data_IF_087213139884
#
_entry.id   IF_087213139884
#
_cell.length_a   1.000
_cell.length_b   1.000
_cell.length_c   1.000
_cell.angle_alpha   90.00
_cell.angle_beta   90.00
_cell.angle_gamma   90.00
#
_symmetry.space_group_name_H-M   'P 1'
#
loop_
_entity.id
_entity.type
_entity.pdbx_description
1 polymer ?
#
# COMPACT_ATOMS: atom_id res chain seq x y z
N UNK A 1 -11.76 7.46 -2.35
CA UNK A 1 -11.13 7.09 -3.00
C UNK A 1 -10.33 5.84 -3.64
N UNK A 2 -9.72 5.01 -2.76
CA UNK A 2 -9.32 3.75 -3.28
C UNK A 2 -10.19 2.75 -3.43
N UNK A 3 -10.94 2.70 -3.26
CA UNK A 3 -12.31 1.75 -4.10
C UNK A 3 -12.63 2.36 -5.54
N UNK A 4 -12.43 3.29 -5.71
CA UNK A 4 -12.95 3.61 -7.35
C UNK A 4 -11.35 3.22 -7.61
N UNK A 5 -10.16 3.57 -7.38
CA UNK A 5 -8.69 3.24 -8.17
C UNK A 5 -8.45 1.76 -8.11
N UNK A 6 -9.01 0.70 -7.51
CA UNK A 6 -9.41 -0.72 -7.25
C UNK A 6 -9.88 -1.30 -8.58
N UNK A 7 -11.41 -0.61 -8.51
CA UNK A 7 -12.01 -0.60 -9.51
C UNK A 7 -11.97 -0.08 -11.25
N UNK A 8 -11.64 0.92 -10.90
CA UNK A 8 -10.98 1.53 -12.50
C UNK A 8 -9.84 0.89 -13.07
N UNK A 9 -8.78 0.13 -12.33
CA UNK A 9 -7.78 -0.73 -12.33
C UNK A 9 -8.17 -2.12 -12.73
N UNK A 10 -9.56 -2.91 -12.33
CA UNK A 10 -9.95 -3.73 -12.54
C UNK A 10 -8.72 -4.83 -11.68
N UNK A 11 -8.59 -4.27 -10.49
CA UNK A 11 -7.56 -4.28 -9.50
C UNK A 11 -7.65 -6.13 -9.07
N UNK A 12 -7.36 -7.32 -9.34
CA UNK A 12 -7.51 -8.34 -8.86
C UNK A 12 -6.73 -8.93 -7.24
N UNK A 13 -5.36 -8.40 -7.93
CA UNK A 13 -4.80 -8.45 -6.28
C UNK A 13 -4.10 -7.37 -5.74
N UNK A 14 -4.43 -6.73 -4.58
CA UNK A 14 -4.30 -5.55 -3.97
C UNK A 14 -3.00 -5.63 -3.01
N UNK A 15 -2.24 -4.91 -2.49
CA UNK A 15 -1.32 -4.91 -1.37
C UNK A 15 -1.94 -4.03 -0.53
N UNK A 16 -1.63 -3.90 0.71
CA UNK A 16 -1.56 -2.96 1.87
C UNK A 16 -0.73 -3.14 3.04
N UNK A 17 0.22 -1.72 3.00
CA UNK A 17 1.47 -1.75 3.70
C UNK A 17 0.79 -0.55 5.00
N UNK A 18 0.06 -1.27 5.87
CA UNK A 18 0.06 -0.69 7.04
C UNK A 18 -1.81 -1.12 7.27
N UNK A 19 -1.81 -2.17 8.19
CA UNK A 19 -3.35 -2.16 8.20
C UNK A 19 -4.47 -1.89 9.44
N UNK A 20 -3.33 -1.40 10.42
CA UNK A 20 -3.89 -0.88 11.44
C UNK A 20 -5.37 -0.87 11.99
N UNK A 21 -6.55 -0.37 11.85
CA UNK A 21 -7.79 -0.43 12.25
C UNK A 21 -8.69 -1.08 11.05
N UNK A 22 -7.95 -1.22 10.10
CA UNK A 22 -8.52 -1.53 8.62
C UNK A 22 -9.39 -0.85 7.98
N UNK A 23 -9.46 0.46 8.10
CA UNK A 23 -9.88 1.30 7.18
C UNK A 23 -9.52 1.55 6.26
N UNK A 24 -8.13 1.11 5.92
CA UNK A 24 -7.86 0.88 4.39
C UNK A 24 -8.13 -0.32 3.97
N UNK A 25 -7.78 -1.29 4.59
CA UNK A 25 -8.42 -2.19 4.15
C UNK A 25 -9.59 -2.85 3.23
N UNK A 26 -10.89 -2.52 4.23
CA UNK A 26 -12.25 -2.30 3.75
C UNK A 26 -12.48 -1.29 2.47
N UNK A 27 -12.14 0.12 2.66
CA UNK A 27 -11.68 0.51 1.58
C UNK A 27 -11.74 -0.22 -0.05
N UNK A 28 -10.01 -0.75 0.53
CA UNK A 28 -9.88 -1.25 -0.95
C UNK A 28 -10.91 -2.32 -1.44
N UNK A 29 -11.34 -3.40 -0.24
CA UNK A 29 -12.46 -4.02 -0.64
C UNK A 29 -13.32 -3.65 -1.29
N UNK A 30 -14.30 -2.63 -1.06
CA UNK A 30 -15.31 -2.52 -1.52
C UNK A 30 -15.07 -1.92 -3.31
N UNK A 31 -14.24 -2.02 -3.53
CA UNK A 31 -13.82 -1.91 -4.84
C UNK A 31 -13.55 -2.98 -5.59
N UNK A 32 -13.31 -3.70 -4.55
CA UNK A 32 -12.65 -5.38 -5.55
C UNK A 32 -13.68 -5.85 -5.96
N UNK A 33 -13.63 -6.97 -7.17
CA UNK A 33 -13.75 -7.90 -7.94
C UNK A 33 -14.03 -9.07 -6.54
N UNK A 34 -15.31 -9.62 -6.53
CA UNK A 34 -15.70 -10.88 -5.53
C UNK A 34 -14.11 -11.84 -5.55
N UNK A 35 -13.62 -12.33 -6.20
CA UNK A 35 -12.28 -13.22 -6.50
C UNK A 35 -11.52 -12.63 -6.37
N UNK A 36 -11.27 -11.14 -6.39
CA UNK A 36 -9.96 -10.26 -5.63
C UNK A 36 -9.58 -10.40 -4.40
N UNK A 37 -8.11 -10.36 -4.21
CA UNK A 37 -7.60 -10.76 -2.71
C UNK A 37 -6.94 -9.43 -2.14
N UNK A 38 -6.84 -9.07 -0.96
CA UNK A 38 -5.89 -8.13 -0.33
C UNK A 38 -5.09 -9.12 0.42
N UNK A 39 -3.87 -8.14 -0.12
CA UNK A 39 -2.68 -8.95 1.19
C UNK A 39 -2.39 -7.38 1.83
N UNK A 40 -2.42 -7.84 3.63
CA UNK A 40 -2.35 -6.71 3.94
C UNK A 40 -1.08 -7.17 4.93
N UNK A 41 -0.26 -5.65 5.00
CA UNK A 41 1.07 -6.11 6.42
C UNK A 41 0.98 -5.24 7.34
N UNK A 42 0.91 -5.73 8.55
CA UNK A 42 1.37 -4.57 9.67
C UNK A 42 2.45 -5.59 10.39
N UNK A 43 3.12 -4.74 11.65
CA UNK A 43 3.98 -5.72 12.51
C UNK A 43 2.96 -6.09 13.44
N UNK A 44 1.96 -5.73 14.04
CA UNK A 44 1.10 -5.90 14.70
C UNK A 44 -0.36 -6.24 14.48
N UNK A 45 -1.00 -7.77 15.10
CA UNK A 45 -2.06 -8.54 14.85
C UNK A 45 -3.14 -7.34 14.84
N UNK A 46 -4.76 -7.51 13.69
CA UNK A 46 -5.80 -6.41 13.36
C UNK A 46 -6.45 -6.56 14.84
N UNK A 47 -6.46 -7.71 15.47
CA UNK A 47 -6.83 -8.28 16.77
C UNK A 47 -6.25 -7.46 18.09
N UNK A 48 -5.21 -7.29 17.87
CA UNK A 48 -3.99 -6.83 18.59
C UNK A 48 -3.69 -5.61 19.33
N UNK A 49 -4.31 -4.70 18.45
CA UNK A 49 -4.15 -3.13 18.18
C UNK A 49 -4.25 -2.55 19.52
N UNK A 50 -4.72 -3.03 20.42
CA UNK A 50 -5.27 -2.15 21.50
C UNK A 50 -6.69 -1.22 21.54
N UNK A 51 -6.85 -0.68 20.32
CA UNK A 51 -8.01 -0.10 19.36
C UNK A 51 -9.10 -0.74 19.21
N UNK A 52 -10.02 -0.21 19.51
CA UNK A 52 -11.54 -1.22 18.02
C UNK A 52 -10.48 -1.02 16.67
N UNK A 53 -11.11 -2.64 15.78
CA UNK A 53 -10.66 -2.60 14.63
C UNK A 53 -12.07 -2.52 13.66
N UNK A 54 -12.14 -2.42 12.55
CA UNK A 54 -13.07 -2.10 11.78
C UNK A 54 -13.27 -3.56 11.19
N UNK A 55 -12.10 -4.52 10.94
CA UNK A 55 -12.32 -5.86 11.06
C UNK A 55 -12.50 -6.85 11.80
N UNK A 56 -13.31 -7.90 11.45
CA UNK A 56 -13.57 -9.13 11.56
C UNK A 56 -13.23 -10.12 11.29
N UNK A 57 -13.22 -11.81 12.13
CA UNK A 57 -12.80 -12.90 11.30
C UNK A 57 -13.64 -13.16 10.12
N UNK A 58 -14.76 -12.23 9.85
CA UNK A 58 -15.45 -12.85 8.72
C UNK A 58 -14.82 -11.86 7.54
N UNK A 59 -14.25 -11.01 7.37
CA UNK A 59 -12.97 -10.65 6.43
C UNK A 59 -12.36 -11.52 6.00
N UNK A 60 -11.45 -12.34 6.69
CA UNK A 60 -10.66 -13.10 6.40
C UNK A 60 -11.11 -14.34 6.36
N UNK A 61 -12.16 -15.23 6.73
CA UNK A 61 -12.79 -16.17 6.69
C UNK A 61 -13.56 -16.59 5.16
N UNK A 62 -12.42 -16.71 4.11
CA UNK A 62 -13.56 -16.44 2.51
C UNK A 62 -13.75 -14.93 2.58
N UNK A 63 -13.28 -13.92 3.18
CA UNK A 63 -13.32 -12.51 2.57
C UNK A 63 -12.75 -12.34 1.66
N UNK A 64 -11.40 -12.73 1.21
CA UNK A 64 -10.44 -12.42 0.35
C UNK A 64 -9.14 -11.53 0.84
N UNK A 65 -9.23 -10.88 2.33
CA UNK A 65 -8.15 -10.57 2.68
C UNK A 65 -7.62 -11.70 3.73
N UNK A 66 -6.11 -11.68 3.36
CA UNK A 66 -5.27 -12.05 4.45
C UNK A 66 -3.89 -11.00 4.81
N UNK A 67 -3.75 -11.07 5.97
CA UNK A 67 -2.62 -10.14 7.17
C UNK A 67 -1.75 -11.27 7.21
N UNK A 68 -0.67 -10.64 6.92
CA UNK A 68 0.50 -10.92 7.11
C UNK A 68 1.24 -9.99 7.66
N UNK A 69 1.48 -10.74 9.30
CA UNK A 69 2.75 -10.11 10.33
C UNK A 69 4.00 -10.05 10.22
N UNK A 70 4.77 -8.77 9.96
CA UNK A 70 6.08 -8.09 9.91
C UNK A 70 6.28 -7.00 9.18
N UNK A 71 7.46 -6.79 9.25
CA UNK A 71 7.94 -5.70 8.72
C UNK A 71 8.56 -5.89 7.60
N UNK A 72 8.07 -5.01 6.16
CA UNK A 72 8.07 -5.19 5.05
C UNK A 72 9.62 -4.33 4.66
N UNK A 73 9.93 -3.46 5.99
CA UNK A 73 11.37 -2.92 5.58
C UNK A 73 12.52 -3.65 5.51
N UNK A 74 12.18 -5.15 6.42
CA UNK A 74 13.36 -6.15 5.93
C UNK A 74 13.51 -6.95 5.32
N UNK A 75 14.75 -7.23 4.53
CA UNK A 75 14.89 -7.90 3.14
C UNK A 75 14.45 -9.17 3.42
N UNK A 76 14.68 -9.90 4.35
CA UNK A 76 14.27 -11.62 4.96
C UNK A 76 12.60 -11.52 4.91
N UNK A 77 11.97 -10.63 5.27
CA UNK A 77 10.10 -10.74 4.90
C UNK A 77 10.20 -10.56 3.55
N UNK A 78 10.52 -9.38 3.06
CA UNK A 78 10.32 -8.59 1.58
C UNK A 78 10.51 -9.80 0.76
N UNK A 79 11.50 -10.66 0.92
CA UNK A 79 11.95 -11.73 0.00
C UNK A 79 10.90 -12.63 -0.07
N UNK A 80 10.68 -13.18 1.22
CA UNK A 80 9.66 -14.37 1.82
C UNK A 80 7.97 -14.19 1.11
N UNK A 81 8.08 -12.67 0.63
CA UNK A 81 6.65 -12.27 0.46
C UNK A 81 6.61 -11.68 -1.38
N UNK A 82 7.80 -11.69 -1.59
CA UNK A 82 8.03 -11.55 -3.03
C UNK A 82 7.15 -11.60 -4.26
N UNK A 83 6.86 -12.61 -4.52
CA UNK A 83 5.41 -13.36 -5.28
C UNK A 83 4.33 -12.61 -5.09
N UNK A 84 4.00 -12.52 -3.70
CA UNK A 84 2.56 -11.68 -3.50
C UNK A 84 2.43 -10.09 -3.94
N UNK A 85 3.61 -9.59 -3.56
CA UNK A 85 3.86 -8.23 -4.01
C UNK A 85 4.18 -7.62 -5.31
N UNK A 86 5.02 -8.93 -6.29
CA UNK A 86 4.74 -8.84 -7.88
C UNK A 86 3.58 -9.10 -8.42
N UNK A 87 2.61 -10.09 -7.62
CA UNK A 87 1.21 -10.10 -8.31
C UNK A 87 1.12 -8.68 -7.98
N UNK A 88 0.51 -7.73 -6.88
CA UNK A 88 -0.25 -6.76 -7.02
C UNK A 88 -0.28 -5.70 -8.00
N UNK A 89 -2.02 -5.35 -8.44
CA UNK A 89 -2.44 -4.39 -9.71
C UNK A 89 -2.06 -3.22 -8.93
N UNK A 90 -2.44 -3.14 -7.50
CA UNK A 90 -2.30 -1.95 -6.62
C UNK A 90 -1.83 -2.15 -5.22
N UNK A 91 -0.81 -1.12 -5.26
CA UNK A 91 0.31 -0.98 -3.90
C UNK A 91 -0.70 0.16 -3.15
N UNK A 92 -1.09 -0.32 -1.77
CA UNK A 92 -1.18 1.21 -0.86
C UNK A 92 -0.29 0.99 0.45
N UNK A 93 0.05 2.14 0.75
CA UNK A 93 1.13 2.58 1.51
C UNK A 93 0.65 3.30 2.56
N UNK A 94 0.09 2.87 4.04
CA UNK A 94 0.19 3.91 5.11
C UNK A 94 0.89 3.03 6.15
N UNK A 95 1.95 3.50 6.16
CA UNK A 95 2.93 3.20 7.27
C UNK A 95 3.43 4.14 8.15
N UNK A 96 4.44 4.09 9.17
CA UNK A 96 4.23 5.17 10.09
C UNK A 96 4.60 6.55 9.94
N UNK A 97 5.28 7.30 8.65
CA UNK A 97 5.60 8.29 8.17
C UNK A 97 6.47 9.22 9.41
N UNK A 98 7.94 8.00 9.37
CA UNK A 98 8.73 7.99 10.29
C UNK A 98 9.89 9.03 9.14
N UNK A 99 10.01 8.64 7.93
CA UNK A 99 10.84 9.19 6.86
C UNK A 99 12.07 8.18 7.03
N UNK A 100 12.35 7.50 7.39
CA UNK A 100 12.90 5.76 8.11
C UNK A 100 12.09 4.56 7.16
N UNK A 101 11.04 4.11 7.47
CA UNK A 101 10.38 3.08 6.66
C UNK A 101 10.63 3.17 5.25
N UNK A 102 9.32 4.61 4.91
CA UNK A 102 9.44 4.70 3.56
C UNK A 102 10.18 4.95 2.22
N UNK A 103 11.64 5.58 2.69
CA UNK A 103 12.75 5.33 1.89
C UNK A 103 13.60 3.72 1.60
N UNK A 104 13.24 3.21 2.89
CA UNK A 104 13.44 1.48 2.78
C UNK A 104 12.31 0.99 2.14
N UNK A 105 11.47 1.49 1.90
CA UNK A 105 10.12 0.75 1.67
C UNK A 105 10.08 0.99 -0.33
N UNK A 106 10.64 2.53 -0.33
CA UNK A 106 11.37 2.74 -1.95
C UNK A 106 12.23 1.42 -2.39
N UNK A 107 13.04 1.35 -1.82
CA UNK A 107 14.21 0.54 -1.74
C UNK A 107 14.15 -1.06 -2.28
N UNK A 108 12.59 -1.17 -1.59
CA UNK A 108 12.03 -2.57 -2.03
C UNK A 108 11.26 -2.64 -2.91
N UNK A 109 10.32 -1.68 -3.41
CA UNK A 109 9.47 -1.74 -4.30
C UNK A 109 10.17 -1.30 -5.24
N UNK A 110 11.28 -0.81 -5.37
CA UNK A 110 12.06 -0.74 -6.69
C UNK A 110 12.77 -2.01 -7.13
N UNK A 111 12.38 -3.49 -6.27
CA UNK A 111 13.28 -4.68 -6.63
C UNK A 111 11.90 -5.23 -7.46
N UNK A 112 11.19 -4.72 -7.39
CA UNK A 112 10.03 -5.51 -8.09
C UNK A 112 9.87 -5.40 -9.46
N UNK A 113 9.69 -6.67 -10.21
CA UNK A 113 9.63 -6.72 -11.31
C UNK A 113 8.25 -5.77 -12.17
N UNK A 114 8.70 -5.58 -13.12
CA UNK A 114 7.78 -4.23 -13.89
C UNK A 114 6.26 -5.11 -14.12
N UNK A 115 5.44 -4.12 -13.96
CA UNK A 115 4.03 -4.69 -14.34
C UNK A 115 3.26 -3.56 -14.54
N UNK A 116 2.18 -3.67 -15.91
CA UNK A 116 1.76 -2.65 -16.80
C UNK A 116 0.80 -2.37 -16.01
N UNK A 117 0.59 -1.04 -15.66
CA UNK A 117 -0.84 -0.37 -14.93
C UNK A 117 -0.59 -1.16 -13.56
N UNK A 118 0.46 -1.36 -13.27
CA UNK A 118 0.53 -1.30 -11.63
C UNK A 118 0.60 0.09 -10.83
N UNK A 119 -0.02 0.32 -9.87
CA UNK A 119 -0.76 1.82 -9.44
C UNK A 119 0.49 1.85 -7.71
N UNK A 120 0.95 2.61 -7.37
CA UNK A 120 1.38 2.52 -6.16
C UNK A 120 0.53 3.89 -5.14
N UNK A 121 -0.20 4.22 -4.24
CA UNK A 121 -0.78 4.65 -3.67
C UNK A 121 -0.61 5.24 -2.27
N UNK A 122 -0.13 6.20 -1.92
CA UNK A 122 1.10 6.88 -0.69
C UNK A 122 -0.40 7.77 -0.14
N UNK A 123 -0.30 7.34 1.16
CA UNK A 123 -0.98 8.03 2.07
C UNK A 123 -0.61 9.60 2.78
N UNK A 124 -0.79 10.23 2.86
CA UNK A 124 -0.16 11.45 3.97
C UNK A 124 1.11 11.96 3.41
N UNK A 125 1.30 12.03 1.50
CA UNK A 125 2.84 13.06 1.15
C UNK A 125 2.78 14.26 1.56
N UNK A 126 1.75 14.64 2.04
CA UNK A 126 1.97 16.28 2.78
C UNK A 126 2.21 16.28 4.44
N UNK A 127 2.62 15.48 4.99
CA UNK A 127 2.50 15.08 6.12
C UNK A 127 4.04 15.44 6.86
N UNK A 128 4.37 16.41 7.12
CA UNK A 128 6.19 16.49 7.60
C UNK A 128 7.24 15.61 6.78
N UNK A 129 7.68 14.52 7.11
CA UNK A 129 9.04 13.98 6.29
C UNK A 129 8.51 13.62 5.25
N UNK A 130 6.81 13.55 4.94
CA UNK A 130 6.29 13.07 3.70
C UNK A 130 6.66 13.55 2.26
N UNK A 131 7.01 14.96 2.60
CA UNK A 131 6.91 15.92 1.92
C UNK A 131 8.12 15.39 0.73
N UNK A 132 9.40 15.39 1.65
CA UNK A 132 11.07 15.60 1.06
C UNK A 132 10.85 13.89 0.34
N UNK A 133 9.99 12.93 1.00
CA UNK A 133 10.31 11.58 0.22
C UNK A 133 9.38 11.67 -0.99
N UNK A 134 7.81 12.79 -0.80
CA UNK A 134 7.51 12.15 -2.00
C UNK A 134 7.93 13.20 -3.51
N UNK A 135 8.98 14.51 -3.11
CA UNK A 135 9.26 14.81 -4.04
C UNK A 135 10.56 14.06 -4.50
N UNK A 136 11.20 13.03 -4.04
CA UNK A 136 12.49 12.07 -4.43
C UNK A 136 11.79 11.01 -5.22
N UNK A 137 10.52 11.04 -5.50
CA UNK A 137 10.24 10.31 -6.31
C UNK A 137 10.21 10.60 -7.97
N UNK A 138 10.79 10.02 -8.98
CA UNK A 138 10.71 10.85 -10.19
C UNK A 138 10.06 9.58 -11.00
N UNK A 139 9.34 8.65 -10.62
CA UNK A 139 8.36 8.12 -11.49
C UNK A 139 7.60 9.11 -11.80
N UNK A 140 6.59 8.88 -13.07
CA UNK A 140 5.20 9.44 -13.50
C UNK A 140 4.60 9.40 -12.39
N UNK A 141 3.87 10.46 -11.68
CA UNK A 141 3.55 10.53 -10.21
C UNK A 141 2.05 11.47 -10.49
N UNK A 142 1.33 11.51 -9.53
CA UNK A 142 -0.18 12.76 -9.59
C UNK A 142 -0.31 12.70 -7.87
N UNK A 143 -0.11 13.89 -7.46
CA UNK A 143 -0.61 14.73 -5.92
C UNK A 143 -1.91 14.94 -6.16
N UNK A 144 -2.63 14.08 -6.05
CA UNK A 144 -4.37 13.66 -5.64
C UNK A 144 -4.69 14.53 -4.23
N UNK A 145 -4.47 15.21 -3.61
CA UNK A 145 -4.41 15.53 -2.37
C UNK A 145 -5.88 16.44 -2.70
N UNK A 146 -6.30 17.40 -3.90
CA UNK A 146 -7.46 18.10 -3.91
C UNK A 146 -8.75 16.74 -4.41
N UNK A 147 -8.37 15.58 -4.36
CA UNK A 147 -9.66 14.69 -4.27
C UNK A 147 -9.37 13.61 -3.21
N UNK A 148 -8.72 13.62 -2.04
CA UNK A 148 -8.42 12.83 -0.73
C UNK A 148 -8.49 13.75 0.76
N UNK A 149 -8.00 14.10 0.77
CA UNK A 149 -7.34 14.56 2.62
C UNK A 149 -6.25 15.51 2.53
N UNK A 150 -6.44 16.22 3.90
CA UNK A 150 -5.79 17.47 3.88
C UNK A 150 -4.35 17.12 3.85
N UNK A 151 -3.56 15.79 4.38
CA UNK A 151 -2.55 15.56 4.75
C UNK A 151 -1.78 14.77 3.16
N UNK A 152 -2.64 14.87 2.36
CA UNK A 152 -2.68 14.55 0.85
C UNK A 152 -2.39 12.87 0.56
N UNK A 153 -2.63 12.97 -1.05
CA UNK A 153 -2.79 11.08 -1.35
C UNK A 153 -1.71 11.51 -2.56
N UNK A 154 -0.61 10.48 -2.88
CA UNK A 154 -0.13 10.47 -4.02
C UNK A 154 -0.27 9.37 -4.66
N UNK A 155 -0.65 9.33 -6.07
CA UNK A 155 -0.38 8.22 -6.71
C UNK A 155 1.06 8.34 -7.72
N UNK A 156 1.33 6.70 -8.04
CA UNK A 156 2.95 6.85 -8.30
C UNK A 156 2.76 5.40 -9.90
N UNK A 157 2.94 5.48 -11.19
CA UNK A 157 2.94 5.03 -11.85
C UNK A 157 4.02 3.76 -11.60
N UNK A 158 3.67 2.31 -11.98
CA UNK A 158 4.86 1.68 -11.17
C UNK A 158 4.97 0.91 -12.75
N UNK A 159 4.19 0.87 -14.35
CA UNK A 159 4.84 0.07 -15.16
C UNK A 159 6.11 -0.43 -15.63
N UNK A 160 6.82 0.51 -15.32
CA UNK A 160 8.05 0.73 -15.74
C UNK A 160 9.21 0.83 -14.80
N UNK A 161 8.82 0.28 -13.58
CA UNK A 161 9.29 0.11 -12.01
C UNK A 161 9.21 1.19 -11.29
N UNK A 162 9.94 1.80 -10.44
CA UNK A 162 10.04 3.00 -9.62
C UNK A 162 11.42 3.67 -9.77
N UNK A 163 11.25 4.75 -9.93
CA UNK A 163 12.61 5.45 -9.52
C UNK A 163 12.34 6.85 -9.13
N UNK A 164 13.59 6.96 -8.31
CA UNK A 164 14.10 7.77 -6.94
C UNK A 164 15.15 8.32 -6.78
N UNK A 165 15.71 9.29 -6.39
CA UNK A 165 16.56 10.45 -5.72
C UNK A 165 16.77 9.78 -4.24
N UNK A 166 17.91 9.93 -3.98
CA UNK A 166 18.10 9.31 -2.44
C UNK A 166 18.84 10.73 -1.95
N UNK A 167 18.62 11.47 -0.89
CA UNK A 167 18.72 12.46 -0.15
C UNK A 167 20.37 12.75 -0.04
#
# INVERSE_FOLDING_TARGET
MLAALVKVLNADTVVEIGTHTGAGCLALKAGQNPSGKIFTYDVISWDQLGVPSLLTTEHFDGGGIVQLIGDLSKDAFFEENLEKLNSADLIFMDAPKDGIFEYKMLDQLAKLENKKGRLLVIDDIRFVNMIDFWRQISSPKLDATGFGHWSGTGLVDLSDGLSFARP
#
